data_IF_613183398622
#
_entry.id   IF_613183398622
#
_cell.length_a   1.000
_cell.length_b   1.000
_cell.length_c   1.000
_cell.angle_alpha   90.00
_cell.angle_beta   90.00
_cell.angle_gamma   90.00
#
_symmetry.space_group_name_H-M   'P 1'
#
loop_
_entity.id
_entity.type
_entity.pdbx_description
1 polymer ?
#
# COMPACT_ATOMS: atom_id res chain seq x y z
N UNK A 1 -5.01 -29.26 8.64
CA UNK A 1 -3.69 -27.30 8.42
C UNK A 1 -4.26 -27.34 6.67
N UNK A 2 -5.00 -25.90 6.62
CA UNK A 2 -4.93 -25.56 5.23
C UNK A 2 -3.64 -24.11 5.04
N UNK A 3 -2.94 -24.99 4.37
CA UNK A 3 -1.60 -23.86 3.98
C UNK A 3 -1.20 -23.34 2.98
N UNK A 4 -2.76 -23.58 2.06
CA UNK A 4 -2.84 -23.14 0.24
C UNK A 4 -3.63 -21.91 0.59
N UNK A 5 -4.21 -21.10 1.72
CA UNK A 5 -5.12 -19.92 1.56
C UNK A 5 -3.93 -18.82 2.44
N UNK A 6 -3.35 -19.94 3.49
CA UNK A 6 -2.50 -18.87 3.77
C UNK A 6 -1.20 -18.70 3.00
N UNK A 7 -0.67 -19.28 2.17
CA UNK A 7 0.31 -19.21 0.92
C UNK A 7 -0.25 -17.95 0.07
N UNK A 8 -1.53 -18.09 -0.53
CA UNK A 8 -2.06 -17.04 -1.25
C UNK A 8 -2.01 -15.81 -0.98
N UNK A 9 -2.77 -15.38 0.87
CA UNK A 9 -2.06 -14.36 1.05
C UNK A 9 -1.03 -13.95 1.52
N UNK A 10 -0.10 -14.60 1.59
CA UNK A 10 1.48 -14.04 1.47
C UNK A 10 1.86 -14.11 0.33
N UNK A 11 1.89 -14.52 -0.85
CA UNK A 11 2.07 -14.35 -2.13
C UNK A 11 1.65 -12.87 -2.72
N UNK A 12 0.20 -12.41 -2.25
CA UNK A 12 -0.86 -11.72 -2.87
C UNK A 12 -0.23 -9.98 -1.97
N UNK A 13 0.40 -10.13 -0.92
CA UNK A 13 1.20 -9.24 0.34
C UNK A 13 2.33 -8.92 -0.15
N UNK A 14 3.38 -9.84 -0.75
CA UNK A 14 4.25 -9.90 -1.19
C UNK A 14 4.42 -9.21 -2.84
N UNK A 15 3.06 -9.38 -3.72
CA UNK A 15 2.94 -8.26 -4.55
C UNK A 15 2.73 -6.85 -4.74
N UNK A 16 2.44 -6.95 -3.23
CA UNK A 16 1.86 -5.20 -2.93
C UNK A 16 3.10 -4.58 -2.91
N UNK A 17 4.07 -5.35 -1.82
CA UNK A 17 5.21 -4.96 -1.28
C UNK A 17 6.24 -4.75 -2.55
N UNK A 18 6.31 -5.72 -3.30
CA UNK A 18 7.42 -5.37 -4.23
C UNK A 18 6.82 -4.32 -5.35
N UNK A 19 5.26 -4.01 -5.93
CA UNK A 19 4.73 -3.29 -6.54
C UNK A 19 5.49 -2.14 -6.16
N UNK A 20 4.23 -1.80 -4.96
CA UNK A 20 5.02 0.03 -3.98
C UNK A 20 5.87 0.12 -4.00
N UNK A 21 7.32 -0.93 -3.70
CA UNK A 21 8.78 -0.40 -3.93
C UNK A 21 8.73 0.09 -5.30
N UNK A 22 8.99 -0.87 -6.01
CA UNK A 22 8.97 -0.46 -7.50
C UNK A 22 8.72 0.77 -7.88
N UNK A 23 7.05 0.96 -7.73
CA UNK A 23 6.49 2.74 -7.55
C UNK A 23 7.65 3.71 -6.95
N UNK A 24 7.99 3.50 -5.90
CA UNK A 24 8.28 4.35 -4.90
C UNK A 24 9.62 4.30 -5.38
N UNK A 25 10.50 3.52 -6.16
CA UNK A 25 11.84 3.92 -6.53
C UNK A 25 11.95 4.22 -7.88
N UNK A 26 11.07 4.41 -8.81
CA UNK A 26 10.83 4.34 -10.17
C UNK A 26 10.19 5.51 -10.69
N UNK A 27 9.04 5.24 -9.85
CA UNK A 27 7.78 6.17 -10.51
C UNK A 27 7.66 7.39 -9.81
N UNK A 28 7.90 7.61 -8.53
CA UNK A 28 7.40 9.08 -7.04
C UNK A 28 8.75 9.70 -7.77
N UNK A 29 9.71 9.45 -8.08
CA UNK A 29 10.77 10.47 -8.42
C UNK A 29 10.60 11.18 -9.26
N UNK A 30 10.33 10.39 -10.66
CA UNK A 30 9.47 11.08 -11.88
C UNK A 30 8.18 11.90 -11.62
N UNK A 31 7.45 11.97 -10.33
CA UNK A 31 6.01 12.70 -10.04
C UNK A 31 6.12 13.64 -9.54
N UNK A 32 7.43 13.81 -8.66
CA UNK A 32 8.06 14.66 -7.92
C UNK A 32 9.26 15.78 -8.56
N UNK A 33 9.89 15.43 -9.81
CA UNK A 33 10.83 16.05 -10.57
C UNK A 33 10.89 17.51 -10.50
N UNK A 34 9.30 17.95 -10.74
CA UNK A 34 9.24 19.26 -11.11
C UNK A 34 7.81 19.58 -10.91
N UNK A 35 7.23 19.82 -9.39
CA UNK A 35 5.92 19.95 -9.41
C UNK A 35 5.57 21.14 -9.50
N UNK A 36 4.34 22.10 -9.97
CA UNK A 36 3.19 20.75 -10.66
C UNK A 36 3.68 20.39 -11.78
N UNK A 37 4.43 20.57 -12.78
CA UNK A 37 4.80 20.46 -14.15
C UNK A 37 4.45 18.94 -14.58
N UNK A 38 5.15 18.20 -13.36
CA UNK A 38 5.18 16.61 -13.39
C UNK A 38 4.01 15.90 -12.51
N UNK A 39 2.80 16.70 -12.11
CA UNK A 39 1.68 16.08 -11.70
C UNK A 39 1.13 15.42 -13.13
N UNK A 40 1.06 15.94 -14.41
CA UNK A 40 0.40 15.18 -15.41
C UNK A 40 0.64 13.91 -15.56
N UNK A 41 2.00 13.29 -14.77
CA UNK A 41 2.17 11.78 -14.74
C UNK A 41 1.11 11.20 -13.57
N UNK A 42 1.17 11.26 -12.66
CA UNK A 42 -0.09 11.17 -11.69
C UNK A 42 -1.37 10.94 -12.28
N UNK A 43 -1.79 12.12 -13.47
CA UNK A 43 -2.96 12.10 -13.79
C UNK A 43 -3.33 11.22 -14.18
N UNK A 44 -2.39 10.63 -15.02
CA UNK A 44 -2.36 9.69 -16.16
C UNK A 44 -2.09 8.43 -15.56
N UNK A 45 -1.76 8.17 -14.50
CA UNK A 45 -1.27 6.58 -14.01
C UNK A 45 -2.50 6.61 -12.64
N UNK A 46 -2.76 7.66 -12.31
CA UNK A 46 -4.36 7.34 -10.83
C UNK A 46 -5.20 6.46 -11.36
N UNK A 47 -5.69 6.35 -12.59
CA UNK A 47 -7.01 5.45 -13.11
C UNK A 47 -6.58 4.09 -12.93
N UNK A 48 -5.17 3.77 -13.86
CA UNK A 48 -4.61 2.20 -13.88
C UNK A 48 -3.96 1.86 -12.17
N UNK A 49 -3.59 2.82 -11.33
CA UNK A 49 -3.23 2.60 -10.30
C UNK A 49 -4.38 2.13 -9.18
N UNK A 50 -5.52 2.68 -9.23
CA UNK A 50 -6.49 2.20 -8.59
C UNK A 50 -6.95 0.59 -9.07
N UNK A 51 -7.17 0.62 -10.59
CA UNK A 51 -7.26 -0.96 -11.35
C UNK A 51 -6.57 -1.91 -10.85
N UNK A 52 -5.32 -1.77 -10.58
CA UNK A 52 -4.23 -2.08 -9.80
C UNK A 52 -4.81 -2.98 -8.62
N UNK A 53 -4.79 -1.62 -7.33
CA UNK A 53 -4.37 -2.00 -6.01
C UNK A 53 -5.96 -2.22 -5.29
N UNK A 54 -6.73 -1.44 -6.17
CA UNK A 54 -8.03 -2.26 -5.21
C UNK A 54 -8.25 -3.43 -4.82
N UNK A 55 -8.48 -4.39 -6.41
CA UNK A 55 -8.20 -5.73 -6.53
C UNK A 55 -7.55 -6.25 -5.50
N UNK A 56 -6.39 -6.37 -5.61
CA UNK A 56 -5.22 -7.21 -4.83
C UNK A 56 -5.70 -6.68 -3.33
N UNK A 57 -5.86 -5.38 -2.95
CA UNK A 57 -6.50 -5.22 -1.73
C UNK A 57 -7.19 -6.35 -1.30
N UNK A 58 -8.63 -6.38 -2.09
CA UNK A 58 -9.61 -6.88 -1.64
C UNK A 58 -9.52 -8.76 -1.76
N UNK A 59 -8.90 -8.80 -2.57
CA UNK A 59 -7.93 -10.59 -2.76
C UNK A 59 -7.25 -10.63 -1.39
N UNK A 60 -6.20 -9.55 -1.59
CA UNK A 60 -5.75 -9.55 0.03
C UNK A 60 -6.52 -10.09 1.49
N UNK A 61 -7.18 -9.20 1.49
CA UNK A 61 -8.30 -9.08 2.79
C UNK A 61 -9.19 -10.46 2.88
N UNK A 62 -9.55 -10.61 1.74
CA UNK A 62 -10.24 -11.90 1.77
C UNK A 62 -9.63 -13.06 2.39
N UNK A 63 -8.29 -13.27 1.28
CA UNK A 63 -7.41 -14.47 1.66
C UNK A 63 -7.24 -14.76 3.18
N UNK A 64 -6.69 -13.32 3.15
CA UNK A 64 -6.25 -13.35 5.07
C UNK A 64 -7.22 -14.12 6.35
N UNK A 65 -8.16 -13.18 5.35
CA UNK A 65 -9.73 -13.81 6.91
C UNK A 65 -10.24 -14.97 6.72
N UNK A 66 -9.93 -15.48 5.29
CA UNK A 66 -10.43 -17.30 5.48
C UNK A 66 -9.43 -18.05 5.98
N UNK A 67 -8.03 -17.31 5.83
CA UNK A 67 -6.49 -17.99 6.41
C UNK A 67 -7.04 -18.22 7.85
N UNK A 68 -7.14 -16.78 8.41
CA UNK A 68 -7.28 -16.90 9.95
C UNK A 68 -8.86 -17.61 10.41
N UNK A 69 -9.86 -17.76 9.62
CA UNK A 69 -11.14 -18.76 10.17
C UNK A 69 -10.13 -20.06 10.06
N UNK A 70 -9.52 -20.53 9.22
CA UNK A 70 -9.47 -21.67 9.19
C UNK A 70 -7.93 -22.16 9.75
N UNK A 71 -7.19 -21.19 10.56
CA UNK A 71 -5.89 -21.80 11.21
C UNK A 71 -6.59 -21.05 12.57
N UNK A 72 -7.65 -20.49 13.05
CA UNK A 72 -7.78 -19.70 14.22
C UNK A 72 -7.42 -20.85 15.49
N UNK A 73 -7.11 -22.06 15.68
CA UNK A 73 -7.08 -23.72 16.70
C UNK A 73 -5.31 -22.93 16.80
N UNK A 74 -4.46 -22.56 15.93
CA UNK A 74 -3.00 -22.59 15.79
C UNK A 74 -3.07 -20.80 16.48
N UNK A 75 -2.90 -20.73 17.95
CA UNK A 75 -2.49 -19.49 18.48
C UNK A 75 -1.44 -18.70 18.08
N UNK A 76 0.13 -19.55 17.61
CA UNK A 76 1.18 -19.02 17.16
C UNK A 76 0.71 -18.13 15.79
N UNK A 77 -0.21 -18.26 14.96
CA UNK A 77 -0.24 -18.08 13.69
C UNK A 77 -1.39 -17.19 13.52
N UNK A 78 -2.14 -17.39 14.12
CA UNK A 78 -3.20 -16.44 14.68
C UNK A 78 -3.07 -15.15 15.12
N UNK A 79 -1.98 -14.95 15.66
CA UNK A 79 -1.30 -13.85 16.43
C UNK A 79 -0.83 -13.14 15.46
N UNK A 80 0.12 -13.70 14.42
CA UNK A 80 0.76 -12.80 13.40
C UNK A 80 -0.55 -12.93 11.88
N UNK A 81 -1.17 -13.83 11.81
CA UNK A 81 -2.08 -13.14 10.51
C UNK A 81 -3.30 -12.14 11.49
N UNK A 82 -3.77 -11.94 12.31
CA UNK A 82 -3.96 -11.01 13.32
C UNK A 82 -3.03 -9.66 13.22
N UNK A 83 -2.16 -9.54 13.41
CA UNK A 83 -0.90 -8.76 13.14
C UNK A 83 -0.60 -7.97 11.79
N UNK A 84 -0.62 -8.32 11.12
CA UNK A 84 -0.74 -8.62 9.17
C UNK A 84 -1.89 -7.77 9.29
N UNK A 85 -3.14 -8.08 9.48
CA UNK A 85 -4.59 -7.45 8.92
C UNK A 85 -4.37 -6.19 9.57
N UNK A 86 -3.86 -5.97 10.85
CA UNK A 86 -3.28 -4.36 11.45
C UNK A 86 -2.73 -3.75 10.75
N UNK A 87 -1.34 -4.26 10.38
CA UNK A 87 -0.82 -3.39 9.15
C UNK A 87 -1.25 -3.38 8.34
N UNK A 88 -2.14 -3.96 7.75
CA UNK A 88 -2.28 -3.34 6.05
C UNK A 88 -3.56 -2.77 6.55
N UNK A 89 -4.56 -3.03 7.21
CA UNK A 89 -5.92 -2.03 7.77
C UNK A 89 -5.10 -0.91 7.97
N UNK A 90 -4.18 -0.21 8.49
CA UNK A 90 -3.39 0.91 8.87
C UNK A 90 -3.14 1.35 7.71
N UNK A 91 -2.75 0.63 6.85
CA UNK A 91 -1.86 1.07 5.41
C UNK A 91 -3.28 1.20 4.50
N UNK A 92 -4.45 0.61 4.91
CA UNK A 92 -5.47 1.15 3.85
C UNK A 92 -6.31 2.18 4.29
N UNK A 93 -6.04 2.93 5.61
CA UNK A 93 -7.14 3.77 6.40
C UNK A 93 -6.24 5.01 6.25
N UNK A 94 -4.67 4.88 6.33
CA UNK A 94 -3.98 5.93 5.64
C UNK A 94 -4.23 6.37 4.28
N UNK A 95 -4.17 5.52 3.35
CA UNK A 95 -4.70 5.59 1.87
C UNK A 95 -5.76 6.38 1.75
N UNK A 96 -6.70 5.99 2.24
CA UNK A 96 -7.89 6.54 2.37
C UNK A 96 -8.30 8.08 3.23
N UNK A 97 -8.04 7.94 3.71
CA UNK A 97 -7.86 9.22 4.69
C UNK A 97 -6.45 10.27 4.16
N UNK A 98 -5.48 10.25 3.65
CA UNK A 98 -4.86 11.39 3.29
C UNK A 98 -4.10 10.59 1.50
N UNK A 99 -3.90 9.70 1.27
CA UNK A 99 -3.27 9.87 -0.17
C UNK A 99 -4.37 9.76 -0.73
N UNK A 100 -5.07 9.50 -0.86
CA UNK A 100 -6.15 9.39 -2.09
C UNK A 100 -6.76 10.80 -2.12
N UNK A 101 -7.29 12.07 -1.09
CA UNK A 101 -7.62 13.12 -0.81
C UNK A 101 -6.45 13.86 -2.33
N UNK A 102 -4.87 13.80 -1.26
CA UNK A 102 -3.81 14.25 -1.71
C UNK A 102 -3.88 14.29 -3.45
N UNK A 103 -3.65 12.68 -4.22
CA UNK A 103 -3.81 12.82 -5.62
C UNK A 103 -5.08 13.37 -6.29
N UNK A 104 -5.97 13.47 -5.56
CA UNK A 104 -6.88 14.39 -6.18
C UNK A 104 -6.84 15.94 -5.92
N UNK A 105 -5.71 16.19 -5.03
CA UNK A 105 -5.65 17.51 -4.78
C UNK A 105 -4.64 17.97 -6.24
N UNK A 106 -3.64 17.07 -6.34
CA UNK A 106 -2.49 17.03 -7.35
C UNK A 106 -2.94 16.91 -8.36
N UNK A 107 -3.84 16.29 -8.86
CA UNK A 107 -4.71 16.36 -10.29
C UNK A 107 -5.41 17.23 -10.36
N UNK A 108 -5.97 18.26 -9.73
CA UNK A 108 -6.29 19.59 -9.81
C UNK A 108 -5.82 20.44 -9.79
N UNK A 109 -4.00 20.79 -10.03
CA UNK A 109 -3.66 21.49 -9.76
C UNK A 109 -2.90 21.70 -11.54
N UNK A 110 -3.37 23.01 -12.28
CA UNK A 110 -2.78 23.18 -13.29
C UNK A 110 -1.32 23.13 -13.81
N UNK A 111 -0.75 22.58 -14.61
CA UNK A 111 0.65 22.23 -15.12
C UNK A 111 1.67 23.43 -15.25
N UNK A 112 1.10 24.86 -15.25
CA UNK A 112 1.36 26.02 -15.35
C UNK A 112 1.68 27.00 -14.18
N UNK A 113 1.07 25.99 -13.01
CA UNK A 113 0.78 26.96 -11.96
C UNK A 113 2.34 27.30 -11.10
N UNK A 114 2.22 28.63 -10.56
CA UNK A 114 3.47 28.34 -10.00
C UNK A 114 3.89 27.49 -9.10
N UNK A 115 4.68 26.98 -8.56
CA UNK A 115 5.68 26.34 -7.56
C UNK A 115 5.61 27.36 -6.37
N UNK A 116 4.80 26.54 -5.23
CA UNK A 116 4.93 27.60 -3.81
C UNK A 116 5.53 26.71 -2.85
N UNK A 117 6.12 27.09 -1.76
CA UNK A 117 6.55 26.46 -1.13
C UNK A 117 5.38 25.41 -0.30
N UNK A 118 4.49 25.87 -0.05
CA UNK A 118 3.49 25.18 0.64
C UNK A 118 3.38 23.73 -0.27
N UNK A 119 3.18 23.87 -1.89
CA UNK A 119 2.97 22.73 -2.30
C UNK A 119 4.05 21.45 -2.06
N UNK A 120 5.40 22.06 -2.51
CA UNK A 120 6.45 21.49 -2.30
C UNK A 120 6.48 21.00 -0.83
N UNK A 121 6.60 21.22 0.66
CA UNK A 121 5.44 20.86 1.80
C UNK A 121 4.70 19.70 1.54
N UNK A 122 3.75 19.82 0.89
CA UNK A 122 3.07 18.65 0.62
C UNK A 122 3.86 17.68 0.08
N UNK A 123 4.34 17.66 -0.83
CA UNK A 123 5.07 16.49 -1.63
C UNK A 123 6.04 15.72 -0.30
N UNK A 124 6.82 16.80 0.11
CA UNK A 124 7.75 16.25 1.68
C UNK A 124 6.81 15.44 2.11
N UNK A 125 5.67 15.91 2.67
CA UNK A 125 4.72 14.98 3.92
C UNK A 125 4.65 13.98 2.96
N UNK A 126 4.01 13.79 1.94
CA UNK A 126 3.76 12.57 0.56
C UNK A 126 4.60 11.52 0.97
N UNK A 127 5.74 12.00 0.71
CA UNK A 127 7.12 11.17 0.72
C UNK A 127 7.22 10.58 2.20
N UNK A 128 7.05 11.01 3.38
CA UNK A 128 7.11 11.05 4.53
C UNK A 128 6.11 9.88 4.80
N UNK A 129 4.78 9.90 4.34
CA UNK A 129 3.96 9.07 4.77
C UNK A 129 3.99 7.87 3.68
N UNK A 130 4.19 7.78 2.58
CA UNK A 130 4.52 6.76 1.90
C UNK A 130 5.59 5.83 2.49
N UNK A 131 6.84 6.22 3.14
CA UNK A 131 7.32 5.35 4.18
C UNK A 131 6.66 4.51 5.09
N UNK A 132 5.74 5.01 5.66
CA UNK A 132 5.25 4.79 7.11
C UNK A 132 4.28 3.60 5.98
N UNK A 133 3.76 3.74 4.91
CA UNK A 133 3.10 2.98 4.38
C UNK A 133 3.69 1.86 4.16
N UNK A 134 4.56 2.14 3.93
CA UNK A 134 5.47 0.65 2.82
C UNK A 134 6.14 0.08 3.83
N UNK A 135 6.72 0.43 5.22
CA UNK A 135 7.23 0.03 6.32
C UNK A 135 5.99 -1.03 6.96
N UNK A 136 4.55 -0.71 7.02
CA UNK A 136 3.92 -1.40 7.43
C UNK A 136 3.00 -2.09 6.56
N UNK A 137 3.18 -1.86 5.37
CA UNK A 137 2.92 -3.53 4.27
C UNK A 137 4.36 -4.19 4.40
N UNK A 138 5.31 -3.99 4.71
CA UNK A 138 6.36 -4.79 4.93
C UNK A 138 5.95 -5.53 6.13
N UNK A 139 5.70 -4.91 7.23
CA UNK A 139 5.20 -5.90 8.75
C UNK A 139 4.06 -7.06 8.27
N UNK A 140 3.12 -6.23 7.66
CA UNK A 140 1.96 -7.34 7.20
C UNK A 140 2.94 -8.59 6.48
N UNK A 141 3.70 -8.41 5.72
CA UNK A 141 4.28 -9.32 4.58
C UNK A 141 4.78 -10.20 5.94
N UNK A 142 5.72 -9.92 6.35
CA UNK A 142 6.91 -10.72 7.43
C UNK A 142 5.89 -11.07 8.64
N UNK A 143 4.75 -10.67 9.03
CA UNK A 143 3.75 -11.04 9.93
C UNK A 143 3.51 -12.77 9.18
N UNK A 144 2.68 -12.03 7.82
CA UNK A 144 2.26 -13.67 7.57
C UNK A 144 3.33 -14.78 6.81
N UNK A 145 3.76 -14.53 6.33
CA UNK A 145 5.30 -15.17 6.38
C UNK A 145 5.76 -16.10 7.66
N UNK A 146 6.15 -15.40 8.74
CA UNK A 146 6.06 -16.46 9.98
C UNK A 146 4.79 -16.99 10.32
N UNK A 147 3.85 -16.49 10.08
CA UNK A 147 2.41 -17.11 10.12
C UNK A 147 2.80 -18.40 9.68
N UNK A 148 3.07 -18.93 8.08
CA UNK A 148 3.56 -19.58 7.14
C UNK A 148 4.05 -20.35 7.93
N UNK A 149 5.39 -19.79 8.20
CA UNK A 149 6.33 -20.93 8.43
C UNK A 149 6.12 -21.96 9.55
N UNK A 150 5.20 -21.16 10.70
CA UNK A 150 4.69 -22.19 11.65
C UNK A 150 3.58 -22.40 11.57
N UNK A 151 3.01 -22.74 10.61
CA UNK A 151 2.22 -23.17 10.32
C UNK A 151 2.16 -24.72 10.20
#
# INVERSE_FOLDING_TARGET
MNGTILLIAVILIWIAVLVGAYQRIFEMPKWFASPPASFELIRKQSKQAKTFWIPLSILFVISACIALILNWQYAGTRVHIIGALVCFGLTGLLSGLYFVKEVIAFTKIPVDAAQTPELLRRVRVWLRWTTVRDVLQLFAAVFLTIAYIHL
#
